data_IF_401896699653
#
_entry.id   IF_401896699653
#
_cell.length_a   1.000
_cell.length_b   1.000
_cell.length_c   1.000
_cell.angle_alpha   90.00
_cell.angle_beta   90.00
_cell.angle_gamma   90.00
#
_symmetry.space_group_name_H-M   'P 1'
#
loop_
_entity.id
_entity.type
_entity.pdbx_description
1 polymer ?
#
# COMPACT_ATOMS: atom_id res chain seq x y z
N UNK A 1 5.79 -55.33 -73.57
CA UNK A 1 4.69 -54.27 -73.84
C UNK A 1 3.52 -54.70 -73.60
N UNK A 2 1.99 -53.58 -73.62
CA UNK A 2 1.96 -52.51 -73.31
C UNK A 2 0.77 -52.11 -72.99
N UNK A 3 1.01 -51.53 -71.61
CA UNK A 3 0.53 -50.13 -71.05
C UNK A 3 -1.12 -50.43 -70.61
N UNK A 4 -2.03 -49.21 -69.42
CA UNK A 4 -1.51 -48.40 -68.66
C UNK A 4 -2.74 -47.65 -68.75
N UNK A 5 -2.63 -46.94 -67.41
CA UNK A 5 -3.58 -45.60 -67.07
C UNK A 5 -4.95 -45.31 -67.37
N UNK A 6 -5.44 -44.99 -65.99
CA UNK A 6 -6.60 -43.76 -65.69
C UNK A 6 -7.77 -44.37 -64.90
N UNK A 7 -8.38 -44.10 -64.43
CA UNK A 7 -8.88 -42.93 -63.56
C UNK A 7 -9.10 -42.93 -61.98
N UNK A 8 -7.81 -42.49 -60.74
CA UNK A 8 -8.65 -42.06 -59.64
C UNK A 8 -9.71 -40.87 -60.06
N UNK A 9 -10.67 -41.39 -59.57
CA UNK A 9 -12.18 -40.45 -58.84
C UNK A 9 -12.62 -41.24 -58.22
N UNK A 10 -13.75 -41.41 -56.88
CA UNK A 10 -14.64 -41.63 -56.08
C UNK A 10 -14.31 -41.22 -54.87
N UNK A 11 -14.54 -39.69 -54.79
CA UNK A 11 -15.28 -38.49 -54.24
C UNK A 11 -15.31 -39.16 -52.93
N UNK A 12 -14.83 -38.63 -51.98
CA UNK A 12 -15.09 -37.93 -50.89
C UNK A 12 -16.39 -37.19 -50.61
N UNK A 13 -17.00 -37.02 -50.35
CA UNK A 13 -18.35 -36.43 -49.71
C UNK A 13 -19.02 -36.91 -48.78
N UNK A 14 -18.61 -36.67 -47.69
CA UNK A 14 -18.92 -36.99 -46.16
C UNK A 14 -17.72 -36.51 -45.28
N UNK A 15 -17.92 -35.17 -45.46
CA UNK A 15 -16.70 -34.07 -44.64
C UNK A 15 -17.52 -33.10 -44.35
N UNK A 16 -18.88 -32.62 -43.69
CA UNK A 16 -19.17 -31.81 -42.98
C UNK A 16 -20.14 -31.74 -42.29
N UNK A 17 -19.83 -32.39 -41.01
CA UNK A 17 -20.51 -32.51 -39.42
C UNK A 17 -19.68 -31.92 -38.55
N UNK A 18 -18.21 -32.86 -38.19
CA UNK A 18 -17.59 -33.11 -37.18
C UNK A 18 -16.70 -31.08 -36.93
N UNK A 19 -17.17 -30.18 -37.05
CA UNK A 19 -16.51 -28.80 -36.92
C UNK A 19 -17.27 -28.36 -35.40
N UNK A 20 -18.52 -29.04 -34.99
CA UNK A 20 -19.09 -28.06 -33.76
C UNK A 20 -18.91 -28.85 -32.45
N UNK A 21 -18.89 -30.61 -32.51
CA UNK A 21 -18.56 -31.15 -31.17
C UNK A 21 -17.11 -30.54 -30.84
N UNK A 22 -16.00 -30.19 -31.73
CA UNK A 22 -14.83 -29.96 -31.29
C UNK A 22 -14.70 -28.55 -30.80
N UNK A 23 -15.69 -27.98 -31.16
CA UNK A 23 -15.59 -26.39 -30.16
C UNK A 23 -16.21 -26.73 -28.48
N UNK A 24 -17.35 -27.50 -28.72
CA UNK A 24 -17.64 -27.68 -27.33
C UNK A 24 -16.64 -28.67 -26.90
N UNK A 25 -15.99 -29.65 -27.06
CA UNK A 25 -15.15 -30.32 -26.07
C UNK A 25 -13.75 -29.53 -25.87
N UNK A 26 -13.70 -28.46 -26.08
CA UNK A 26 -12.45 -27.64 -26.13
C UNK A 26 -12.95 -26.82 -25.40
N UNK A 27 -14.14 -26.19 -24.91
CA UNK A 27 -14.72 -25.41 -23.73
C UNK A 27 -14.36 -26.17 -22.97
N UNK A 28 -15.14 -27.44 -22.83
CA UNK A 28 -15.42 -28.73 -21.45
C UNK A 28 -13.82 -28.67 -20.87
N UNK A 29 -13.02 -28.81 -22.22
CA UNK A 29 -11.06 -28.99 -21.25
C UNK A 29 -10.69 -28.02 -20.38
N UNK A 30 -10.91 -26.81 -21.02
CA UNK A 30 -11.01 -25.19 -20.59
C UNK A 30 -11.59 -24.86 -19.40
N UNK A 31 -12.81 -25.24 -19.43
CA UNK A 31 -13.64 -25.42 -17.87
C UNK A 31 -12.96 -26.17 -16.60
N UNK A 32 -12.61 -27.48 -17.12
CA UNK A 32 -12.23 -28.31 -15.91
C UNK A 32 -10.41 -28.11 -15.63
N UNK A 33 -9.92 -27.18 -16.49
CA UNK A 33 -8.91 -26.63 -16.31
C UNK A 33 -8.60 -25.40 -15.38
N UNK A 34 -9.95 -24.36 -15.44
CA UNK A 34 -10.28 -23.35 -14.87
C UNK A 34 -10.88 -24.07 -13.40
N UNK A 35 -11.44 -24.84 -13.01
CA UNK A 35 -12.06 -25.45 -11.95
C UNK A 35 -10.68 -26.00 -11.09
N UNK A 36 -9.53 -26.78 -12.00
CA UNK A 36 -8.52 -27.05 -11.19
C UNK A 36 -7.89 -25.92 -10.62
N UNK A 37 -7.42 -24.77 -11.36
CA UNK A 37 -6.84 -23.78 -10.52
C UNK A 37 -8.03 -22.91 -9.59
N UNK A 38 -8.93 -23.13 -9.72
CA UNK A 38 -9.70 -22.53 -8.23
C UNK A 38 -9.41 -23.42 -7.08
N UNK A 39 -9.46 -24.90 -7.12
CA UNK A 39 -9.39 -25.49 -6.17
C UNK A 39 -7.45 -25.56 -5.39
N UNK A 40 -6.63 -24.96 -6.35
CA UNK A 40 -5.58 -24.85 -5.93
C UNK A 40 -4.78 -23.45 -5.07
N UNK A 41 -5.83 -22.38 -5.89
CA UNK A 41 -5.76 -21.23 -5.09
C UNK A 41 -6.49 -20.69 -3.91
N UNK A 42 -7.50 -21.71 -3.51
CA UNK A 42 -8.21 -22.07 -2.10
C UNK A 42 -7.28 -22.52 -1.30
N UNK A 43 -6.47 -24.00 -1.65
CA UNK A 43 -5.18 -24.44 -0.86
C UNK A 43 -4.68 -23.37 -1.07
N UNK A 44 -4.17 -22.42 -1.62
CA UNK A 44 -2.95 -21.40 -1.04
C UNK A 44 -3.44 -20.62 -0.17
N UNK A 45 -4.79 -20.65 -0.44
CA UNK A 45 -5.33 -18.99 0.25
C UNK A 45 -5.92 -19.46 1.74
N UNK A 46 -6.25 -20.68 1.86
CA UNK A 46 -6.18 -21.40 3.09
C UNK A 46 -4.96 -21.09 4.30
N UNK A 47 -4.07 -21.73 3.33
CA UNK A 47 -2.10 -21.47 3.90
C UNK A 47 -1.85 -20.02 4.19
N UNK A 48 -2.42 -19.34 3.48
CA UNK A 48 -1.80 -17.64 3.67
C UNK A 48 -2.43 -17.14 4.97
N UNK A 49 -3.63 -17.60 4.80
CA UNK A 49 -4.91 -17.21 6.09
C UNK A 49 -4.20 -17.82 7.46
N UNK A 50 -3.53 -18.83 7.67
CA UNK A 50 -2.84 -19.91 8.71
C UNK A 50 -1.90 -19.55 9.11
N UNK A 51 -1.11 -18.34 8.21
CA UNK A 51 0.40 -17.94 8.28
C UNK A 51 0.70 -16.51 8.45
N UNK A 52 -0.60 -15.80 8.57
CA UNK A 52 -0.80 -14.27 8.93
C UNK A 52 -0.16 -13.67 8.26
N UNK A 53 0.71 -13.61 7.29
CA UNK A 53 1.92 -12.92 6.82
C UNK A 53 1.72 -12.35 6.11
N UNK A 54 0.19 -11.82 4.99
CA UNK A 54 0.41 -10.56 3.91
C UNK A 54 -1.02 -10.25 3.44
N UNK A 55 -1.95 -9.16 4.22
CA UNK A 55 -2.92 -9.12 3.30
C UNK A 55 -2.53 -8.72 2.19
N UNK A 56 -1.50 -8.34 1.37
CA UNK A 56 -1.46 -8.43 0.01
C UNK A 56 -1.80 -9.61 -0.82
N UNK A 57 -1.10 -10.55 -0.19
CA UNK A 57 -1.15 -11.93 -0.90
C UNK A 57 -2.30 -12.55 -0.91
N UNK A 58 -3.08 -12.29 0.11
CA UNK A 58 -4.32 -12.70 0.42
C UNK A 58 -5.53 -12.20 -0.50
N UNK A 59 -5.02 -11.09 -0.86
CA UNK A 59 -5.98 -9.90 -1.95
C UNK A 59 -5.18 -10.72 -3.09
N UNK A 60 -4.24 -10.72 -3.59
CA UNK A 60 -3.97 -10.93 -5.19
C UNK A 60 -4.66 -12.61 -5.54
N UNK A 61 -4.15 -13.17 -4.36
CA UNK A 61 -5.05 -14.40 -4.09
C UNK A 61 -6.41 -14.92 -4.73
N UNK A 62 -7.56 -13.53 -4.07
CA UNK A 62 -8.91 -13.11 -4.09
C UNK A 62 -9.51 -12.89 -5.26
N UNK A 63 -8.51 -11.76 -5.87
CA UNK A 63 -8.52 -10.92 -7.15
C UNK A 63 -8.24 -12.32 -8.07
N UNK A 64 -7.44 -13.06 -7.92
CA UNK A 64 -7.39 -14.12 -8.97
C UNK A 64 -8.44 -15.14 -9.02
N UNK A 65 -8.97 -14.95 -7.84
CA UNK A 65 -10.24 -16.29 -7.81
C UNK A 65 -11.75 -15.79 -8.60
N UNK A 66 -11.81 -14.65 -7.91
CA UNK A 66 -12.58 -13.81 -8.87
C UNK A 66 -12.78 -14.17 -10.17
N UNK A 67 -11.45 -13.79 -11.12
CA UNK A 67 -11.34 -13.61 -12.23
C UNK A 67 -11.55 -15.05 -12.99
N UNK A 68 -11.24 -16.52 -12.09
CA UNK A 68 -11.31 -17.42 -12.39
C UNK A 68 -12.81 -17.68 -12.34
N UNK A 69 -13.48 -17.42 -11.60
CA UNK A 69 -14.83 -17.72 -11.52
C UNK A 69 -15.95 -16.87 -12.83
N UNK A 70 -15.54 -15.79 -13.24
CA UNK A 70 -16.19 -14.76 -14.05
C UNK A 70 -15.80 -15.52 -15.21
N UNK A 71 -14.20 -16.10 -15.64
CA UNK A 71 -13.99 -16.69 -16.36
C UNK A 71 -14.85 -18.35 -17.03
N UNK A 72 -14.76 -18.98 -15.78
CA UNK A 72 -15.86 -20.09 -15.94
C UNK A 72 -17.30 -19.40 -16.55
N UNK A 73 -17.76 -18.73 -15.75
CA UNK A 73 -19.55 -18.30 -15.99
C UNK A 73 -19.09 -17.75 -17.88
N UNK A 74 -18.19 -17.19 -17.86
CA UNK A 74 -18.34 -16.18 -19.35
C UNK A 74 -18.31 -18.11 -20.21
N UNK A 75 -17.06 -18.84 -20.06
CA UNK A 75 -17.05 -20.30 -20.78
C UNK A 75 -17.99 -20.86 -21.14
N UNK A 76 -19.22 -21.20 -19.65
CA UNK A 76 -20.74 -22.21 -19.57
C UNK A 76 -21.97 -21.00 -19.95
N UNK A 77 -21.95 -19.90 -20.23
CA UNK A 77 -22.67 -18.83 -21.17
C UNK A 77 -22.62 -19.10 -22.53
N UNK A 78 -21.47 -19.28 -23.15
CA UNK A 78 -20.66 -19.32 -24.28
C UNK A 78 -21.13 -20.86 -25.07
N UNK A 79 -20.98 -21.98 -23.83
CA UNK A 79 -21.43 -23.42 -23.74
C UNK A 79 -23.13 -23.26 -24.57
N UNK A 80 -23.81 -23.03 -23.11
CA UNK A 80 -25.20 -23.02 -23.61
C UNK A 80 -26.02 -22.16 -24.72
N UNK A 81 -25.08 -20.72 -25.20
CA UNK A 81 -25.38 -20.19 -26.68
C UNK A 81 -25.15 -20.92 -27.60
N UNK A 82 -24.21 -21.78 -27.56
CA UNK A 82 -23.79 -22.75 -29.11
C UNK A 82 -24.96 -24.06 -28.80
N UNK A 83 -25.31 -24.77 -27.58
CA UNK A 83 -26.44 -25.21 -27.78
C UNK A 83 -27.33 -25.10 -27.86
N UNK A 84 -27.76 -23.82 -27.48
CA UNK A 84 -29.16 -23.07 -27.77
C UNK A 84 -29.65 -22.88 -29.75
N UNK A 85 -28.39 -22.52 -30.21
CA UNK A 85 -28.44 -22.72 -31.73
C UNK A 85 -28.55 -24.01 -32.18
N UNK A 86 -27.64 -24.58 -31.59
CA UNK A 86 -28.29 -26.36 -32.24
C UNK A 86 -29.15 -27.14 -31.98
N UNK A 87 -30.32 -26.78 -31.02
CA UNK A 87 -31.19 -26.60 -30.49
C UNK A 87 -32.02 -26.26 -31.51
N UNK A 88 -31.60 -24.54 -32.12
CA UNK A 88 -32.43 -24.27 -33.04
C UNK A 88 -32.44 -25.14 -34.53
N UNK A 89 -31.21 -24.99 -34.75
CA UNK A 89 -31.33 -26.28 -36.31
C UNK A 89 -31.88 -26.97 -36.16
N UNK A 90 -31.55 -27.95 -34.84
CA UNK A 90 -32.76 -29.48 -35.21
C UNK A 90 -33.89 -29.04 -35.17
N UNK A 91 -34.31 -27.99 -34.42
CA UNK A 91 -35.78 -27.62 -34.40
C UNK A 91 -36.44 -27.30 -35.89
N UNK A 92 -35.82 -26.85 -36.85
CA UNK A 92 -36.32 -26.25 -38.15
C UNK A 92 -36.23 -27.80 -39.05
N UNK A 93 -35.43 -28.67 -38.58
CA UNK A 93 -35.45 -30.06 -39.49
C UNK A 93 -36.29 -30.56 -38.96
N UNK A 94 -36.77 -31.05 -37.58
CA UNK A 94 -37.89 -31.18 -36.86
C UNK A 94 -38.96 -30.72 -37.80
N UNK A 95 -39.10 -29.41 -37.85
CA UNK A 95 -40.23 -28.63 -38.31
C UNK A 95 -40.54 -29.59 -40.20
N UNK A 96 -39.48 -29.49 -40.71
CA UNK A 96 -39.07 -29.75 -42.23
C UNK A 96 -39.70 -31.41 -42.55
N UNK A 97 -38.75 -31.74 -41.68
CA UNK A 97 -39.60 -33.11 -41.47
C UNK A 97 -41.41 -33.62 -41.23
N UNK A 98 -41.57 -33.03 -40.40
CA UNK A 98 -43.22 -33.52 -39.96
C UNK A 98 -43.76 -32.26 -41.25
N UNK A 99 -43.57 -31.44 -42.28
CA UNK A 99 -44.16 -31.23 -43.07
C UNK A 99 -44.17 -31.62 -44.33
N UNK A 100 -42.88 -32.66 -44.67
CA UNK A 100 -42.69 -33.10 -45.94
C UNK A 100 -43.68 -35.09 -45.19
N UNK A 101 -43.01 -35.36 -44.16
CA UNK A 101 -43.92 -36.40 -43.33
C UNK A 101 -45.36 -36.31 -43.63
N UNK A 102 -46.43 -34.98 -43.02
CA UNK A 102 -47.75 -34.65 -43.57
C UNK A 102 -47.94 -35.06 -45.38
N UNK A 103 -47.79 -34.43 -45.57
CA UNK A 103 -47.74 -34.81 -47.12
C UNK A 103 -47.62 -35.96 -47.96
N UNK A 104 -46.28 -36.71 -47.39
CA UNK A 104 -46.15 -37.90 -48.00
C UNK A 104 -47.28 -38.97 -47.25
N UNK A 105 -47.68 -39.08 -46.22
CA UNK A 105 -48.68 -40.01 -45.96
C UNK A 105 -50.14 -39.57 -46.42
N UNK A 106 -50.39 -37.98 -46.25
CA UNK A 106 -51.71 -37.63 -47.18
C UNK A 106 -51.62 -38.59 -48.50
N UNK A 107 -50.40 -37.85 -49.83
CA UNK A 107 -50.66 -38.92 -50.70
C UNK A 107 -50.74 -40.47 -50.80
N UNK A 108 -49.94 -40.90 -49.67
CA UNK A 108 -50.00 -42.37 -49.93
C UNK A 108 -51.10 -42.84 -49.30
N UNK A 109 -52.05 -42.30 -48.32
CA UNK A 109 -53.32 -42.78 -47.70
C UNK A 109 -54.24 -42.61 -48.61
N UNK A 110 -54.62 -41.50 -49.62
CA UNK A 110 -55.16 -41.21 -51.15
C UNK A 110 -55.10 -42.85 -51.98
N UNK A 111 -53.50 -42.87 -52.21
CA UNK A 111 -53.16 -44.13 -53.11
C UNK A 111 -53.80 -45.41 -52.80
N UNK A 112 -53.34 -45.49 -51.23
CA UNK A 112 -54.18 -46.78 -50.88
C UNK A 112 -55.59 -47.03 -50.71
N UNK A 113 -56.60 -46.36 -50.12
CA UNK A 113 -57.86 -45.93 -50.37
C UNK A 113 -58.01 -46.28 -51.45
N UNK A 114 -57.55 -45.37 -52.65
CA UNK A 114 -58.60 -45.69 -54.35
C UNK A 114 -57.71 -47.09 -54.65
N UNK A 115 -56.98 -47.51 -54.08
CA UNK A 115 -56.46 -49.15 -54.23
C UNK A 115 -57.26 -50.27 -53.79
N UNK A 116 -57.94 -49.56 -52.95
CA UNK A 116 -58.63 -50.53 -52.16
C UNK A 116 -59.57 -50.66 -52.65
N UNK A 117 -60.42 -49.27 -52.66
CA UNK A 117 -61.77 -48.99 -53.57
C UNK A 117 -61.97 -49.99 -54.82
N UNK A 118 -61.08 -50.04 -55.51
CA UNK A 118 -60.54 -50.57 -57.45
C UNK A 118 -60.19 -51.85 -56.78
N UNK A 119 -60.30 -52.16 -55.53
CA UNK A 119 -60.05 -53.98 -56.05
C UNK A 119 -61.35 -54.86 -56.49
N UNK A 120 -62.53 -55.04 -56.66
CA UNK A 120 -63.35 -55.34 -56.52
C UNK A 120 -64.05 -55.14 -57.86
N UNK A 121 -64.31 -53.79 -58.21
CA UNK A 121 -64.70 -53.32 -59.66
C UNK A 121 -63.53 -53.54 -61.21
N UNK A 122 -62.21 -53.59 -60.48
CA UNK A 122 -61.50 -53.78 -62.05
C UNK A 122 -60.25 -55.30 -61.21
N UNK A 123 -60.85 -56.19 -60.92
CA UNK A 123 -59.83 -57.39 -60.28
C UNK A 123 -58.53 -57.30 -61.44
N UNK A 124 -57.43 -57.30 -61.08
CA UNK A 124 -55.94 -57.23 -61.40
C UNK A 124 -55.82 -58.19 -62.43
N UNK A 125 -56.32 -59.42 -61.91
CA UNK A 125 -56.02 -60.09 -62.88
C UNK A 125 -56.94 -60.15 -64.38
N UNK A 126 -58.08 -59.76 -63.87
CA UNK A 126 -59.20 -59.58 -65.11
C UNK A 126 -59.08 -58.17 -65.68
N UNK A 127 -58.19 -57.35 -65.40
CA UNK A 127 -57.30 -55.93 -66.14
C UNK A 127 -56.45 -56.10 -67.21
N UNK A 128 -55.69 -57.14 -66.57
CA UNK A 128 -54.91 -57.77 -67.37
C UNK A 128 -55.44 -58.90 -68.56
N UNK A 129 -56.27 -59.61 -68.05
CA UNK A 129 -57.03 -60.66 -69.05
C UNK A 129 -57.97 -59.93 -70.36
N UNK A 130 -58.24 -58.51 -69.96
CA UNK A 130 -59.23 -58.26 -71.04
C UNK A 130 -58.80 -56.99 -71.65
N UNK A 131 -57.16 -57.31 -71.50
CA UNK A 131 -56.29 -56.97 -72.74
C UNK A 131 -56.73 -56.98 -74.15
N UNK A 132 -56.24 -56.22 -75.41
CA UNK A 132 -56.96 -56.41 -76.39
C UNK A 132 -56.03 -57.64 -77.60
N UNK A 133 -54.44 -57.28 -76.83
CA UNK A 133 -53.41 -57.89 -77.25
C UNK A 133 -52.31 -58.33 -76.25
N UNK A 134 -51.27 -58.82 -76.84
CA UNK A 134 -49.91 -59.12 -75.87
C UNK A 134 -49.43 -58.55 -75.64
N UNK A 135 -48.92 -57.39 -76.29
CA UNK A 135 -48.57 -56.04 -76.46
C UNK A 135 -48.91 -55.24 -75.36
N UNK A 136 -50.51 -54.82 -75.35
CA UNK A 136 -51.29 -54.05 -74.15
C UNK A 136 -51.44 -54.99 -73.40
N UNK A 137 -51.54 -55.81 -72.64
CA UNK A 137 -51.38 -57.00 -71.41
C UNK A 137 -49.53 -56.95 -70.90
N UNK A 138 -48.64 -57.33 -71.62
CA UNK A 138 -47.34 -56.73 -71.28
C UNK A 138 -46.97 -55.07 -70.88
N UNK A 139 -47.62 -54.27 -71.24
CA UNK A 139 -47.57 -52.41 -70.87
C UNK A 139 -48.50 -52.56 -69.56
N UNK A 140 -49.41 -53.05 -69.85
CA UNK A 140 -50.53 -53.09 -68.37
C UNK A 140 -49.80 -53.75 -67.18
N UNK A 141 -49.42 -54.79 -67.24
CA UNK A 141 -48.45 -55.73 -66.38
C UNK A 141 -47.07 -54.54 -65.79
N UNK A 142 -46.07 -54.26 -66.87
CA UNK A 142 -44.93 -53.24 -66.58
C UNK A 142 -45.60 -51.88 -65.45
N UNK A 143 -46.65 -51.10 -65.63
CA UNK A 143 -47.50 -50.07 -65.24
C UNK A 143 -47.86 -51.07 -63.98
N UNK A 144 -48.11 -51.43 -63.40
CA UNK A 144 -48.84 -52.14 -62.46
C UNK A 144 -47.75 -52.74 -61.38
N UNK A 145 -46.18 -53.55 -62.07
CA UNK A 145 -44.96 -53.08 -61.57
C UNK A 145 -44.36 -51.94 -61.13
N UNK A 146 -45.00 -51.09 -61.79
CA UNK A 146 -44.08 -49.59 -61.39
C UNK A 146 -44.74 -48.97 -60.32
N UNK A 147 -46.67 -49.29 -59.92
CA UNK A 147 -47.16 -48.93 -59.59
C UNK A 147 -47.00 -49.54 -58.04
N UNK A 148 -46.39 -50.60 -58.34
CA UNK A 148 -46.61 -51.58 -56.80
C UNK A 148 -44.84 -50.76 -56.70
N UNK A 149 -43.96 -50.82 -56.99
CA UNK A 149 -42.48 -50.00 -56.95
C UNK A 149 -42.89 -49.13 -56.25
N UNK A 150 -43.33 -48.25 -56.98
CA UNK A 150 -43.71 -46.46 -57.04
C UNK A 150 -44.09 -46.59 -54.90
N UNK A 151 -45.52 -47.24 -54.56
CA UNK A 151 -45.67 -47.75 -53.67
C UNK A 151 -44.73 -48.14 -52.34
N UNK A 152 -44.09 -49.18 -52.76
CA UNK A 152 -43.02 -49.18 -51.75
C UNK A 152 -42.35 -48.35 -51.29
N UNK A 153 -41.64 -47.79 -52.81
CA UNK A 153 -40.28 -46.60 -52.35
C UNK A 153 -41.02 -45.25 -51.13
N UNK A 154 -42.35 -45.31 -51.66
CA UNK A 154 -43.40 -43.67 -50.40
C UNK A 154 -43.33 -44.42 -49.21
N UNK A 155 -43.60 -45.85 -49.14
CA UNK A 155 -43.77 -46.44 -47.47
C UNK A 155 -42.24 -46.54 -47.07
N UNK A 156 -41.35 -47.04 -47.67
CA UNK A 156 -39.95 -47.30 -47.32
C UNK A 156 -39.33 -45.72 -46.78
N UNK A 157 -39.98 -44.46 -47.85
CA UNK A 157 -39.54 -43.16 -47.42
C UNK A 157 -40.06 -42.82 -46.04
N UNK A 158 -41.43 -42.51 -46.21
CA UNK A 158 -42.06 -42.53 -44.62
C UNK A 158 -41.30 -43.13 -43.68
N UNK A 159 -41.14 -44.33 -43.86
CA UNK A 159 -40.68 -45.36 -42.97
C UNK A 159 -38.98 -44.47 -41.96
N UNK A 160 -38.22 -44.28 -43.62
CA UNK A 160 -37.48 -43.40 -43.01
C UNK A 160 -36.84 -42.27 -42.38
N UNK A 161 -37.92 -41.40 -42.74
CA UNK A 161 -38.49 -39.93 -42.40
C UNK A 161 -39.04 -39.65 -41.02
N UNK A 162 -39.68 -40.54 -40.87
CA UNK A 162 -40.12 -41.05 -39.83
C UNK A 162 -39.04 -41.29 -38.48
N UNK A 163 -38.58 -42.09 -38.30
CA UNK A 163 -37.09 -42.52 -37.91
C UNK A 163 -36.02 -41.67 -37.57
N UNK A 164 -35.83 -40.56 -39.14
CA UNK A 164 -34.45 -39.55 -38.91
C UNK A 164 -35.89 -38.56 -37.49
N UNK A 165 -36.76 -38.36 -38.05
CA UNK A 165 -37.88 -37.20 -36.90
C UNK A 165 -37.33 -37.79 -35.28
N UNK A 166 -37.70 -39.36 -35.23
CA UNK A 166 -37.12 -39.79 -33.50
C UNK A 166 -36.08 -39.25 -33.29
N UNK A 167 -34.97 -39.46 -34.12
CA UNK A 167 -33.98 -39.23 -33.63
C UNK A 167 -33.48 -37.98 -33.01
N UNK A 168 -33.61 -36.58 -34.29
CA UNK A 168 -33.61 -35.57 -33.87
C UNK A 168 -34.93 -34.82 -32.72
N UNK A 169 -35.49 -35.53 -32.29
CA UNK A 169 -36.46 -35.40 -31.15
C UNK A 169 -36.09 -35.80 -29.81
N UNK A 170 -35.22 -36.83 -29.75
CA UNK A 170 -34.47 -37.69 -28.80
C UNK A 170 -33.03 -36.56 -28.29
N UNK A 171 -32.64 -36.27 -29.57
CA UNK A 171 -31.51 -35.30 -29.38
C UNK A 171 -31.67 -34.12 -28.90
N UNK A 172 -32.74 -33.30 -29.14
CA UNK A 172 -33.22 -32.37 -28.54
C UNK A 172 -33.38 -32.43 -27.06
N UNK A 173 -33.94 -33.63 -26.92
CA UNK A 173 -34.48 -33.76 -25.31
C UNK A 173 -33.39 -33.88 -24.51
N UNK A 174 -32.32 -34.36 -24.89
CA UNK A 174 -30.80 -34.24 -24.58
C UNK A 174 -30.35 -33.20 -24.45
N UNK A 175 -30.07 -32.03 -25.20
CA UNK A 175 -29.68 -31.44 -25.33
C UNK A 175 -30.35 -30.19 -24.56
N UNK A 176 -31.93 -30.19 -24.74
CA UNK A 176 -32.64 -29.43 -23.24
C UNK A 176 -32.32 -29.43 -21.92
N UNK A 177 -32.10 -30.71 -21.70
CA UNK A 177 -31.43 -31.52 -20.30
C UNK A 177 -29.90 -30.84 -19.63
N UNK A 178 -29.28 -30.72 -21.36
CA UNK A 178 -27.76 -30.42 -20.67
C UNK A 178 -27.88 -29.18 -20.55
N UNK A 179 -28.70 -28.21 -21.20
CA UNK A 179 -28.70 -26.83 -21.47
C UNK A 179 -29.20 -26.48 -19.88
N UNK A 180 -30.16 -26.97 -19.26
CA UNK A 180 -30.70 -26.50 -17.92
C UNK A 180 -29.49 -26.60 -17.01
N UNK A 181 -28.52 -27.66 -17.12
CA UNK A 181 -27.78 -28.05 -16.47
C UNK A 181 -26.62 -26.92 -16.37
N UNK A 182 -26.40 -25.98 -17.40
CA UNK A 182 -25.15 -25.31 -17.74
C UNK A 182 -25.40 -24.15 -17.12
N UNK A 183 -27.50 -23.37 -17.00
CA UNK A 183 -27.97 -22.89 -16.58
C UNK A 183 -27.84 -22.82 -15.12
N UNK A 184 -27.88 -23.71 -14.32
CA UNK A 184 -27.78 -24.33 -12.92
C UNK A 184 -26.80 -23.98 -12.31
N UNK A 185 -25.92 -24.42 -12.79
CA UNK A 185 -24.16 -24.19 -12.75
C UNK A 185 -23.81 -23.14 -12.91
N UNK A 186 -23.97 -21.75 -13.75
CA UNK A 186 -23.93 -21.00 -13.94
C UNK A 186 -24.76 -20.07 -12.59
N UNK A 187 -26.29 -20.11 -12.28
CA UNK A 187 -26.58 -19.13 -11.01
C UNK A 187 -25.75 -19.50 -9.84
N UNK A 188 -25.34 -21.07 -9.52
CA UNK A 188 -24.43 -21.46 -8.38
C UNK A 188 -23.31 -20.50 -8.20
N UNK A 189 -22.13 -20.73 -10.08
CA UNK A 189 -21.38 -19.08 -9.43
C UNK A 189 -21.08 -18.25 -9.63
N UNK A 190 -22.63 -17.86 -10.12
CA UNK A 190 -22.93 -15.69 -10.10
C UNK A 190 -23.13 -15.56 -8.38
N UNK A 191 -24.01 -16.51 -7.47
CA UNK A 191 -24.07 -16.59 -6.42
C UNK A 191 -22.81 -16.82 -5.46
N UNK A 192 -21.94 -17.67 -5.81
CA UNK A 192 -20.37 -17.99 -4.88
C UNK A 192 -19.49 -16.77 -5.40
N UNK A 193 -19.12 -16.57 -7.12
CA UNK A 193 -19.02 -14.93 -6.94
C UNK A 193 -19.54 -13.73 -6.46
N UNK A 194 -20.58 -13.57 -6.47
CA UNK A 194 -21.08 -12.16 -5.19
C UNK A 194 -20.97 -12.16 -3.70
N UNK A 195 -20.56 -13.67 -3.52
CA UNK A 195 -19.95 -13.80 -1.89
C UNK A 195 -18.50 -13.40 -1.72
N UNK A 196 -17.43 -13.72 -2.93
CA UNK A 196 -16.38 -13.54 -2.82
C UNK A 196 -16.11 -12.33 -3.12
N UNK A 197 -16.83 -11.63 -3.84
CA UNK A 197 -16.98 -10.20 -3.97
C UNK A 197 -17.30 -8.90 -2.59
N UNK A 198 -17.93 -9.25 -1.98
CA UNK A 198 -18.70 -8.93 -0.91
C UNK A 198 -17.60 -8.96 0.36
N UNK A 199 -16.97 -10.46 0.49
CA UNK A 199 -16.02 -10.67 1.43
C UNK A 199 -14.81 -9.65 0.93
N UNK A 200 -14.24 -9.41 -0.18
CA UNK A 200 -13.12 -9.25 -0.81
C UNK A 200 -13.32 -7.50 -0.17
N UNK A 201 -14.34 -6.98 -0.59
CA UNK A 201 -15.31 -5.44 -0.34
C UNK A 201 -14.85 -5.32 1.35
N UNK A 202 -15.59 -6.68 2.15
CA UNK A 202 -15.07 -6.59 3.79
C UNK A 202 -13.08 -6.11 3.80
N UNK A 203 -12.66 -6.59 3.27
CA UNK A 203 -10.92 -7.06 3.20
C UNK A 203 -10.61 -5.41 3.40
N UNK A 204 -11.15 -5.31 2.06
CA UNK A 204 -10.45 -3.88 1.19
C UNK A 204 -10.49 -2.71 2.20
N UNK A 205 -12.17 -2.93 2.77
CA UNK A 205 -12.55 -1.74 3.91
C UNK A 205 -11.90 -1.88 5.45
N UNK A 206 -11.77 -3.34 6.10
CA UNK A 206 -11.10 -3.23 7.29
C UNK A 206 -9.43 -2.80 7.10
N UNK A 207 -8.60 -3.12 5.90
CA UNK A 207 -7.76 -2.54 5.88
C UNK A 207 -7.23 -0.99 5.23
N UNK A 208 -8.45 -0.49 5.19
CA UNK A 208 -8.61 1.24 4.96
C UNK A 208 -8.88 1.70 6.38
N UNK A 209 -9.48 1.05 7.18
CA UNK A 209 -9.93 1.50 8.13
C UNK A 209 -8.64 1.90 9.01
N UNK A 210 -7.88 0.47 8.96
CA UNK A 210 -7.12 0.35 10.15
C UNK A 210 -5.79 1.50 9.49
N UNK A 211 -5.48 1.70 7.66
CA UNK A 211 -4.65 2.70 7.57
C UNK A 211 -4.80 3.97 7.84
N UNK A 212 -6.39 4.19 8.11
CA UNK A 212 -6.80 5.59 8.41
C UNK A 212 -6.75 5.58 9.96
N UNK A 213 -6.67 4.45 10.60
CA UNK A 213 -6.50 4.65 12.36
C UNK A 213 -5.05 4.78 12.46
N UNK A 214 -4.24 3.99 12.21
CA UNK A 214 -2.64 4.47 11.96
C UNK A 214 -2.23 5.58 11.26
N UNK A 215 -2.79 5.79 10.56
CA UNK A 215 -2.12 7.60 10.40
C UNK A 215 -3.07 8.38 11.13
N UNK A 216 -4.22 8.51 11.94
CA UNK A 216 -4.38 9.08 12.77
C UNK A 216 -3.57 9.39 14.49
N UNK A 217 -3.20 8.05 14.40
CA UNK A 217 -2.81 8.09 15.76
C UNK A 217 -0.86 8.33 15.89
N UNK A 218 -0.42 8.19 14.61
CA UNK A 218 0.69 8.98 13.89
C UNK A 218 0.94 10.22 14.19
N UNK A 219 -0.44 10.80 13.76
CA UNK A 219 -0.63 12.12 13.96
C UNK A 219 -0.66 12.66 15.19
N UNK A 220 -1.43 12.15 16.07
CA UNK A 220 -1.58 12.25 17.67
C UNK A 220 0.15 12.50 18.20
N UNK A 221 0.73 11.35 17.94
CA UNK A 221 2.09 11.51 18.66
C UNK A 221 2.97 12.40 18.00
N UNK A 222 3.01 12.94 16.45
CA UNK A 222 3.42 13.74 16.44
C UNK A 222 3.22 15.35 16.82
N UNK A 223 1.74 15.41 17.06
CA UNK A 223 1.01 16.64 18.20
C UNK A 223 1.73 16.89 19.17
N UNK A 224 1.63 15.40 19.75
CA UNK A 224 2.36 15.26 21.16
C UNK A 224 3.78 15.63 21.13
N UNK A 225 4.67 15.03 20.32
CA UNK A 225 6.12 15.69 20.10
C UNK A 225 6.11 17.00 19.84
N UNK A 226 5.94 17.92 18.57
CA UNK A 226 5.75 19.15 18.93
C UNK A 226 5.32 19.99 20.35
N UNK A 227 4.34 19.66 21.01
CA UNK A 227 4.09 19.83 22.36
C UNK A 227 5.32 20.01 23.48
N UNK A 228 5.88 18.62 23.19
CA UNK A 228 7.45 18.96 23.90
C UNK A 228 8.24 19.43 23.58
N UNK A 229 8.80 19.56 21.97
CA UNK A 229 9.57 20.30 21.54
C UNK A 229 9.23 21.84 21.73
N UNK A 230 8.14 22.44 21.69
CA UNK A 230 7.53 23.73 22.36
C UNK A 230 7.89 23.51 23.81
N UNK A 231 7.56 22.76 24.75
CA UNK A 231 8.41 23.27 26.30
C UNK A 231 9.62 22.84 25.89
N UNK A 232 10.60 22.44 25.75
CA UNK A 232 12.04 23.12 25.39
C UNK A 232 12.43 23.84 25.31
N UNK A 233 11.84 24.42 23.83
CA UNK A 233 11.82 26.21 23.79
C UNK A 233 12.03 27.03 24.80
N UNK A 234 10.71 26.47 25.08
CA UNK A 234 10.53 27.53 26.59
C UNK A 234 11.31 27.25 27.33
N UNK A 235 12.26 26.26 28.00
CA UNK A 235 12.89 25.63 28.92
C UNK A 235 14.46 26.82 28.49
N UNK A 236 14.99 26.21 27.47
CA UNK A 236 16.34 27.33 26.99
C UNK A 236 16.00 28.33 26.75
N UNK A 237 14.68 29.64 26.58
CA UNK A 237 14.45 30.59 26.18
C UNK A 237 14.79 31.09 27.91
N UNK A 238 14.07 30.33 28.62
CA UNK A 238 14.32 30.93 29.90
C UNK A 238 15.92 30.45 30.57
N UNK A 239 16.74 29.36 30.04
CA UNK A 239 17.86 29.08 30.46
C UNK A 239 18.69 30.55 30.09
N UNK A 240 18.23 30.55 28.70
CA UNK A 240 19.53 31.85 28.02
C UNK A 240 19.00 33.17 29.09
N UNK A 241 18.07 33.49 29.40
CA UNK A 241 17.17 34.59 30.02
C UNK A 241 17.96 34.70 31.07
N UNK A 242 18.33 33.69 32.01
CA UNK A 242 18.86 32.98 33.05
C UNK A 242 20.26 33.85 33.24
N UNK A 243 20.78 32.91 32.15
CA UNK A 243 22.58 32.81 32.12
C UNK A 243 22.74 34.51 31.63
N UNK A 244 21.90 34.95 30.58
CA UNK A 244 22.33 36.60 30.21
C UNK A 244 21.94 37.68 31.23
N UNK A 245 21.01 37.31 32.26
CA UNK A 245 20.73 37.96 33.74
C UNK A 245 22.42 38.06 34.34
N UNK A 246 23.17 36.81 34.42
CA UNK A 246 23.85 36.66 35.41
C UNK A 246 25.25 37.07 34.83
N UNK A 247 25.18 36.61 33.16
CA UNK A 247 26.42 37.68 32.51
C UNK A 247 26.57 39.04 32.96
N UNK A 248 25.10 39.76 32.64
CA UNK A 248 24.91 40.65 32.71
C UNK A 248 25.23 41.50 34.49
N UNK A 249 24.76 40.75 35.31
CA UNK A 249 25.22 40.85 36.66
C UNK A 249 26.65 40.78 36.72
N UNK A 250 27.48 40.01 36.89
CA UNK A 250 29.01 39.50 36.53
C UNK A 250 29.94 40.88 35.97
N UNK A 251 29.25 41.29 34.59
CA UNK A 251 30.34 42.19 33.97
C UNK A 251 29.44 43.36 34.65
N UNK A 252 29.17 43.87 35.62
CA UNK A 252 28.12 45.12 36.40
C UNK A 252 28.92 44.74 37.81
N UNK A 253 29.79 44.04 38.37
CA UNK A 253 30.48 43.96 39.34
C UNK A 253 31.82 43.98 38.49
N UNK A 254 32.12 43.20 37.75
CA UNK A 254 33.57 43.70 36.82
C UNK A 254 33.80 45.36 36.26
N UNK A 255 32.77 46.05 36.03
CA UNK A 255 33.04 47.29 35.69
C UNK A 255 32.85 48.01 37.19
N UNK A 256 32.23 47.46 37.93
CA UNK A 256 32.56 48.04 39.27
C UNK A 256 33.57 48.48 39.85
N UNK A 257 34.19 47.13 40.18
CA UNK A 257 35.00 46.50 40.85
C UNK A 257 36.84 47.17 40.00
N UNK A 258 36.65 47.26 38.39
CA UNK A 258 37.08 48.12 37.93
C UNK A 258 37.40 49.57 37.99
N UNK A 259 36.58 50.17 37.94
CA UNK A 259 35.98 51.69 38.50
C UNK A 259 36.61 52.02 39.60
N UNK A 260 36.28 51.06 40.76
CA UNK A 260 36.97 51.17 42.09
C UNK A 260 38.27 51.07 41.54
N UNK A 261 38.94 49.91 41.28
CA UNK A 261 40.67 50.21 40.86
C UNK A 261 41.14 51.80 40.16
N UNK A 262 40.37 51.32 39.16
CA UNK A 262 40.48 52.96 38.73
C UNK A 262 40.80 54.39 39.44
N UNK A 263 39.68 54.28 40.35
CA UNK A 263 39.80 55.54 41.30
C UNK A 263 40.90 55.67 42.30
N UNK A 264 41.17 54.19 42.64
CA UNK A 264 42.03 53.97 43.21
C UNK A 264 43.34 54.01 42.91
N UNK A 265 44.03 53.26 41.23
CA UNK A 265 45.27 54.06 40.57
C UNK A 265 44.98 55.62 40.58
N UNK A 266 43.84 56.21 40.61
CA UNK A 266 44.12 57.90 40.18
C UNK A 266 44.43 58.41 41.56
N UNK A 267 43.75 58.52 42.80
CA UNK A 267 44.06 58.50 44.49
C UNK A 267 45.75 58.17 44.55
N UNK A 268 45.87 57.02 44.15
CA UNK A 268 47.29 56.43 44.18
C UNK A 268 48.41 57.57 43.10
N UNK A 269 47.77 58.00 41.91
CA UNK A 269 48.29 58.70 40.97
C UNK A 269 48.82 60.42 41.58
N UNK A 270 47.61 60.60 41.96
CA UNK A 270 47.74 61.84 42.58
C UNK A 270 48.27 62.10 44.14
N UNK A 271 48.27 61.20 44.90
CA UNK A 271 48.81 60.96 46.18
C UNK A 271 50.82 61.33 45.68
N UNK A 272 51.34 60.17 44.94
CA UNK A 272 52.50 60.11 44.08
C UNK A 272 52.89 61.35 43.83
N UNK A 273 51.73 62.23 42.46
CA UNK A 273 52.02 63.52 42.24
C UNK A 273 52.27 64.30 43.20
N UNK A 274 51.20 64.75 44.95
CA UNK A 274 51.73 65.21 45.68
C UNK A 274 52.97 64.63 46.40
N UNK A 275 53.44 63.66 46.11
CA UNK A 275 54.79 63.54 46.86
C UNK A 275 55.91 63.88 45.81
N UNK A 276 55.93 63.58 44.67
CA UNK A 276 56.73 64.24 43.91
C UNK A 276 56.79 65.98 43.81
N UNK A 277 55.16 66.58 43.91
CA UNK A 277 55.21 68.10 44.14
C UNK A 277 56.08 68.56 45.42
N UNK A 278 55.92 67.77 46.47
CA UNK A 278 56.68 67.73 47.48
C UNK A 278 58.53 68.26 47.76
N UNK A 279 59.30 67.36 46.30
CA UNK A 279 60.18 67.50 46.22
C UNK A 279 60.86 68.38 45.23
N UNK A 280 59.78 69.25 44.81
CA UNK A 280 60.39 70.50 43.70
C UNK A 280 59.94 72.17 44.56
N UNK A 281 60.60 72.02 45.51
CA UNK A 281 60.49 73.56 45.79
C UNK A 281 61.50 74.68 45.99
N UNK A 282 62.07 74.82 44.20
CA UNK A 282 62.76 75.80 44.59
C UNK A 282 62.96 75.97 42.73
N UNK A 283 62.35 76.62 42.19
CA UNK A 283 62.01 77.75 41.71
C UNK A 283 61.00 78.15 40.83
N UNK A 284 60.34 79.51 41.26
CA UNK A 284 58.99 80.35 40.86
C UNK A 284 59.61 81.01 39.62
N UNK A 285 58.83 81.00 38.28
CA UNK A 285 58.30 81.95 37.28
C UNK A 285 57.06 81.65 36.73
N UNK A 286 56.58 82.73 36.78
CA UNK A 286 55.26 83.28 36.27
C UNK A 286 54.96 82.83 34.76
N UNK A 287 53.76 82.34 34.33
CA UNK A 287 52.73 83.65 33.31
C UNK A 287 51.13 83.43 33.15
N UNK A 288 50.47 84.05 33.42
CA UNK A 288 48.95 84.74 33.17
C UNK A 288 48.82 83.99 31.97
N UNK A 289 47.41 83.38 31.42
CA UNK A 289 46.62 84.08 30.96
C UNK A 289 45.26 82.83 30.47
N UNK A 290 44.20 84.08 30.54
CA UNK A 290 42.99 83.55 29.74
C UNK A 290 41.70 82.55 29.96
N UNK A 291 41.01 82.83 30.79
CA UNK A 291 39.24 82.53 30.48
C UNK A 291 38.99 81.46 29.61
N UNK A 292 37.69 80.42 30.22
CA UNK A 292 36.53 79.78 30.36
C UNK A 292 35.89 79.85 28.43
N UNK A 293 35.01 79.04 28.55
CA UNK A 293 34.04 78.01 29.67
C UNK A 293 33.57 77.03 29.35
N UNK A 294 33.10 75.80 30.06
CA UNK A 294 31.69 75.13 30.70
C UNK A 294 31.52 73.92 29.38
N UNK A 295 31.80 73.01 30.12
CA UNK A 295 30.72 71.96 29.91
C UNK A 295 30.27 70.74 30.62
N UNK A 296 29.48 70.72 31.57
CA UNK A 296 28.97 69.72 32.42
C UNK A 296 28.22 69.03 32.36
N UNK A 297 28.78 67.55 31.85
CA UNK A 297 28.36 66.35 31.80
C UNK A 297 28.24 65.04 33.02
N UNK A 298 27.71 64.89 33.49
CA UNK A 298 27.20 63.95 34.11
C UNK A 298 25.40 63.62 33.85
N UNK A 299 25.34 62.33 33.72
CA UNK A 299 25.47 61.20 33.20
C UNK A 299 24.43 60.66 32.54
N UNK A 300 25.04 60.02 31.22
CA UNK A 300 23.62 58.97 30.30
C UNK A 300 23.55 57.98 30.82
N UNK A 301 22.18 58.32 31.49
CA UNK A 301 21.99 56.83 32.10
C UNK A 301 21.03 56.31 31.02
N UNK A 302 22.34 55.04 30.33
CA UNK A 302 22.00 54.13 29.22
C UNK A 302 20.90 52.93 29.51
N UNK A 303 19.77 53.34 28.98
CA UNK A 303 18.67 52.74 29.37
C UNK A 303 18.74 51.34 29.10
N UNK A 304 18.11 50.44 29.88
CA UNK A 304 18.13 48.63 29.59
C UNK A 304 17.59 48.14 28.50
N UNK A 305 18.48 48.11 27.41
CA UNK A 305 17.86 47.23 26.59
C UNK A 305 17.77 45.62 26.92
N UNK A 306 16.31 45.51 26.18
CA UNK A 306 15.89 44.08 26.33
C UNK A 306 16.88 42.88 26.28
N UNK A 307 17.15 42.15 27.70
CA UNK A 307 17.99 40.80 27.19
C UNK A 307 17.56 40.49 25.92
N UNK A 308 18.03 40.05 25.30
CA UNK A 308 18.29 39.31 23.64
C UNK A 308 17.78 38.07 24.08
N UNK A 309 16.16 37.32 23.93
CA UNK A 309 15.91 35.81 24.51
C UNK A 309 16.15 34.58 23.77
N UNK A 310 16.98 35.24 22.40
CA UNK A 310 17.45 34.58 21.24
C UNK A 310 18.72 33.71 21.57
N UNK A 311 19.81 34.65 22.16
CA UNK A 311 21.41 34.12 21.94
C UNK A 311 22.13 34.28 23.26
N UNK A 312 22.83 33.32 24.32
CA UNK A 312 23.38 33.73 24.91
C UNK A 312 24.59 34.67 24.68
N UNK A 313 24.60 35.58 25.83
CA UNK A 313 26.28 36.31 25.71
C UNK A 313 26.90 35.84 27.00
N UNK A 314 27.70 35.07 25.87
CA UNK A 314 28.97 34.19 26.68
C UNK A 314 29.52 35.08 27.74
N UNK A 315 29.85 34.49 28.96
CA UNK A 315 31.08 35.35 29.62
C UNK A 315 32.26 34.47 28.85
N UNK A 316 33.57 35.18 29.63
CA UNK A 316 34.78 34.49 28.91
C UNK A 316 35.48 33.36 29.44
N UNK A 317 35.11 32.60 30.57
CA UNK A 317 34.99 31.16 31.14
C UNK A 317 33.71 30.26 30.20
N UNK A 318 32.51 30.82 30.02
CA UNK A 318 31.50 30.48 29.35
C UNK A 318 31.76 30.33 27.67
N UNK A 319 32.61 30.91 27.01
CA UNK A 319 33.11 30.83 25.67
C UNK A 319 34.07 29.54 25.43
N UNK A 320 35.13 29.85 26.34
CA UNK A 320 35.95 28.75 26.24
C UNK A 320 35.19 27.19 26.09
N UNK A 321 34.02 26.80 26.88
CA UNK A 321 33.61 25.92 27.47
C UNK A 321 32.69 25.34 25.73
N UNK A 322 31.68 26.65 25.24
CA UNK A 322 31.42 26.51 23.78
C UNK A 322 32.57 26.35 22.30
N UNK A 323 33.25 27.27 22.72
CA UNK A 323 34.62 26.69 21.64
C UNK A 323 34.91 25.05 21.78
N UNK A 324 35.83 24.33 22.97
CA UNK A 324 35.68 23.48 23.42
C UNK A 324 34.34 22.54 22.88
N UNK A 325 33.27 22.63 22.79
CA UNK A 325 32.15 21.70 22.70
C UNK A 325 32.41 21.63 21.16
N UNK A 326 32.59 22.93 20.32
CA UNK A 326 32.22 23.43 19.05
C UNK A 326 33.33 22.49 18.38
N UNK A 327 35.03 22.50 18.64
CA UNK A 327 36.07 21.93 18.61
C UNK A 327 35.96 20.39 18.33
N UNK A 328 35.30 19.46 18.91
CA UNK A 328 34.47 18.18 19.04
C UNK A 328 33.45 17.80 18.40
N UNK A 329 33.09 18.64 17.26
CA UNK A 329 32.38 18.51 15.95
C UNK A 329 32.36 17.26 15.53
N UNK A 330 31.85 16.20 15.31
CA UNK A 330 31.98 15.07 14.82
C UNK A 330 32.87 13.89 15.61
N UNK A 331 33.09 14.46 17.03
CA UNK A 331 34.27 13.16 17.61
C UNK A 331 33.24 12.85 19.17
N UNK A 332 32.25 14.11 18.84
CA UNK A 332 31.76 13.77 20.39
C UNK A 332 31.30 12.01 20.69
N UNK A 333 30.98 11.55 21.53
CA UNK A 333 31.06 10.14 21.62
C UNK A 333 29.12 9.83 21.83
N UNK A 334 28.94 8.81 21.61
CA UNK A 334 27.46 8.18 21.53
C UNK A 334 26.65 8.78 22.58
N UNK A 335 25.77 8.98 22.93
CA UNK A 335 24.86 8.98 24.12
C UNK A 335 24.75 7.83 24.74
N UNK A 336 25.22 6.79 24.47
CA UNK A 336 24.61 5.11 24.77
C UNK A 336 25.88 4.65 24.25
N UNK A 337 26.17 3.60 25.25
CA UNK A 337 27.51 2.71 24.79
C UNK A 337 27.28 1.76 24.22
N UNK A 338 25.91 0.98 23.25
CA UNK A 338 26.52 0.79 22.07
C UNK A 338 25.05 1.01 21.95
N UNK A 339 24.73 1.14 19.99
CA UNK A 339 23.32 1.94 19.51
C UNK A 339 23.57 2.18 18.00
N UNK A 340 22.67 2.54 17.32
CA UNK A 340 22.67 2.78 16.36
C UNK A 340 21.46 4.21 15.97
N UNK A 341 21.46 5.21 14.77
CA UNK A 341 20.16 5.79 14.98
C UNK A 341 19.48 5.23 13.99
N UNK A 342 18.62 4.90 14.18
CA UNK A 342 17.16 4.86 13.77
C UNK A 342 15.83 5.92 13.22
N UNK A 343 16.15 6.91 13.94
CA UNK A 343 15.42 7.95 12.92
C UNK A 343 16.01 9.20 12.90
N UNK A 344 16.51 9.93 11.94
CA UNK A 344 17.38 10.45 11.40
C UNK A 344 16.88 12.02 11.66
N UNK A 345 17.50 13.41 12.06
CA UNK A 345 16.98 14.45 11.88
C UNK A 345 15.95 15.23 10.49
N UNK A 346 15.35 16.02 11.20
CA UNK A 346 14.25 16.79 9.93
C UNK A 346 13.26 15.73 9.40
N UNK A 347 12.42 16.33 8.29
CA UNK A 347 11.55 15.55 7.76
C UNK A 347 11.72 14.20 6.53
N UNK A 348 11.06 13.24 7.12
CA UNK A 348 11.43 11.81 6.81
C UNK A 348 10.31 11.03 6.74
N UNK A 349 9.81 10.06 5.21
CA UNK A 349 9.16 9.26 5.46
C UNK A 349 9.17 8.02 6.76
N UNK A 350 8.22 7.81 7.58
CA UNK A 350 8.07 7.45 8.49
C UNK A 350 9.02 5.52 8.34
N UNK A 351 9.83 5.30 9.12
CA UNK A 351 10.19 3.69 8.58
C UNK A 351 9.77 2.62 8.21
N UNK A 352 8.75 2.66 9.09
CA UNK A 352 7.70 1.62 8.80
C UNK A 352 6.66 1.87 7.11
N UNK A 353 5.84 2.90 7.39
CA UNK A 353 5.06 3.86 6.75
C UNK A 353 5.35 4.58 5.72
N UNK A 354 6.16 4.61 4.95
CA UNK A 354 7.13 5.12 4.06
C UNK A 354 6.09 6.53 3.08
N UNK A 355 4.66 6.01 3.00
CA UNK A 355 3.26 7.10 2.22
C UNK A 355 3.35 8.47 3.64
N UNK A 356 4.21 8.34 4.71
CA UNK A 356 4.04 9.27 6.21
C UNK A 356 4.72 9.60 6.42
N UNK A 357 4.82 11.48 6.14
CA UNK A 357 5.94 12.54 6.68
C UNK A 357 6.27 12.42 7.84
N UNK A 358 7.36 12.01 9.22
CA UNK A 358 7.27 12.15 9.96
C UNK A 358 8.81 13.46 10.62
N UNK A 359 8.53 14.16 11.40
CA UNK A 359 9.39 15.82 11.97
C UNK A 359 10.62 14.83 13.30
N UNK A 360 11.34 14.86 12.71
CA UNK A 360 11.96 14.22 14.10
C UNK A 360 13.01 16.01 14.35
N UNK A 361 13.16 16.62 15.35
CA UNK A 361 13.53 17.85 15.96
C UNK A 361 14.98 16.93 16.43
N UNK A 362 15.82 15.76 16.24
CA UNK A 362 16.86 15.09 16.88
C UNK A 362 17.57 14.05 16.15
N UNK A 363 17.78 13.24 16.95
CA UNK A 363 17.87 11.70 16.55
C UNK A 363 17.74 11.04 17.53
N UNK A 364 16.98 9.41 17.09
CA UNK A 364 16.57 8.61 17.91
C UNK A 364 18.02 7.57 17.34
N UNK A 365 18.19 7.31 18.54
CA UNK A 365 19.06 5.97 18.82
C UNK A 365 18.88 4.88 19.68
N UNK A 366 18.56 3.59 18.62
CA UNK A 366 18.07 2.34 19.29
C UNK A 366 19.52 1.54 19.92
N UNK A 367 19.08 1.12 21.53
CA UNK A 367 19.88 0.44 21.95
C UNK A 367 19.74 -0.63 22.40
N UNK A 368 21.08 -1.38 23.35
CA UNK A 368 20.01 -2.65 24.43
C UNK A 368 19.41 -2.60 25.68
N UNK A 369 18.18 -3.68 26.09
CA UNK A 369 17.41 -3.07 26.91
C UNK A 369 17.64 -2.53 28.33
N UNK A 370 17.76 -1.87 28.82
CA UNK A 370 18.17 -1.31 30.24
C UNK A 370 19.91 -0.60 29.94
N UNK A 371 20.23 -0.37 28.84
CA UNK A 371 20.70 1.04 28.46
C UNK A 371 20.72 2.19 28.89
N UNK A 372 21.78 2.65 30.02
CA UNK A 372 21.79 4.06 30.29
C UNK A 372 22.32 5.51 29.71
N UNK A 373 22.08 6.09 29.36
CA UNK A 373 22.03 7.39 28.82
C UNK A 373 23.18 7.90 29.62
N UNK A 374 23.99 8.84 28.43
CA UNK A 374 25.62 9.05 28.98
C UNK A 374 25.34 10.79 28.58
N UNK A 375 26.30 11.55 29.22
CA UNK A 375 26.64 13.32 28.80
C UNK A 375 27.62 12.87 27.88
N UNK A 376 27.17 13.65 26.38
CA UNK A 376 28.50 13.74 25.70
C UNK A 376 28.98 14.29 25.85
N UNK A 377 29.12 15.40 26.29
CA UNK A 377 30.72 17.02 26.85
C UNK A 377 30.38 16.77 28.40
N UNK A 378 31.37 17.66 29.22
CA UNK A 378 31.52 18.62 29.94
C UNK A 378 30.31 19.23 30.15
N UNK A 379 29.64 19.91 31.14
CA UNK A 379 28.36 20.24 31.27
C UNK A 379 27.95 21.05 32.77
N UNK A 380 26.63 21.46 32.57
CA UNK A 380 25.44 21.80 33.99
C UNK A 380 24.30 21.47 33.83
N UNK A 381 24.03 20.53 34.29
CA UNK A 381 22.33 20.32 34.02
C UNK A 381 21.29 21.74 34.65
N UNK A 382 20.98 21.83 33.73
CA UNK A 382 20.14 22.91 33.63
C UNK A 382 18.64 22.96 33.90
N UNK A 383 18.06 21.70 33.47
CA UNK A 383 16.86 21.23 34.03
C UNK A 383 16.34 19.96 33.71
N UNK A 384 15.93 19.18 34.72
CA UNK A 384 15.13 17.84 34.43
C UNK A 384 13.74 17.54 34.55
N UNK A 385 12.89 17.67 33.62
CA UNK A 385 11.68 17.40 33.65
C UNK A 385 10.80 16.22 32.84
N UNK A 386 9.51 16.07 33.09
CA UNK A 386 8.85 15.20 32.54
C UNK A 386 7.81 15.20 31.32
N UNK A 387 8.95 14.38 30.42
CA UNK A 387 8.16 15.07 29.20
C UNK A 387 6.65 14.64 28.78
N UNK A 388 6.90 13.26 29.22
CA UNK A 388 5.71 12.80 29.25
C UNK A 388 5.17 12.13 30.51
N UNK A 389 4.28 11.18 31.17
CA UNK A 389 3.88 11.05 32.60
C UNK A 389 4.71 9.93 32.71
N UNK A 390 5.20 9.15 31.60
CA UNK A 390 6.07 7.99 31.67
C UNK A 390 7.63 8.72 31.46
N UNK A 391 7.84 9.62 30.61
CA UNK A 391 8.89 9.72 30.07
C UNK A 391 9.74 10.59 30.94
N UNK A 392 11.05 11.15 31.61
CA UNK A 392 11.59 11.90 31.68
C UNK A 392 12.91 12.54 30.66
N UNK A 393 13.32 13.23 30.78
CA UNK A 393 14.07 14.30 30.45
C UNK A 393 15.00 14.85 30.64
N UNK A 394 16.51 15.26 30.81
CA UNK A 394 17.72 15.71 31.27
C UNK A 394 18.04 16.68 29.89
N UNK A 395 18.26 17.94 30.49
CA UNK A 395 18.44 18.79 29.19
C UNK A 395 20.15 19.49 30.23
N UNK A 396 21.12 19.21 29.31
CA UNK A 396 22.71 20.10 29.82
C UNK A 396 23.19 20.88 28.99
N UNK A 397 24.22 22.37 29.67
CA UNK A 397 24.33 23.65 28.79
C UNK A 397 25.63 23.22 28.78
N UNK A 398 26.09 23.47 27.62
CA UNK A 398 27.47 23.38 27.44
C UNK A 398 27.91 25.00 26.60
N UNK A 399 27.84 26.17 27.52
CA UNK A 399 28.43 27.39 26.94
C UNK A 399 26.86 27.30 26.30
N UNK A 400 27.01 28.09 24.75
CA UNK A 400 25.57 28.29 23.83
C UNK A 400 25.31 27.31 23.54
N UNK A 401 25.60 25.70 23.38
CA UNK A 401 25.10 24.74 23.29
C UNK A 401 24.07 23.95 24.47
N UNK A 402 22.97 23.01 23.45
CA UNK A 402 22.34 22.38 24.77
C UNK A 402 22.01 21.04 23.95
N UNK A 403 22.25 20.16 25.32
CA UNK A 403 21.79 18.41 24.58
C UNK A 403 20.75 18.22 25.56
N UNK A 404 19.72 17.57 24.92
CA UNK A 404 18.51 16.77 26.05
C UNK A 404 18.69 15.52 25.36
N UNK A 405 18.58 14.90 26.52
CA UNK A 405 18.39 13.11 26.54
C UNK A 405 16.64 12.93 27.03
N UNK A 406 15.99 12.43 26.14
CA UNK A 406 14.80 12.36 25.95
C UNK A 406 14.16 10.47 26.29
N UNK A 407 13.09 10.33 26.68
CA UNK A 407 12.67 8.43 27.02
C UNK A 407 13.27 7.74 27.98
N UNK A 408 13.38 8.98 29.17
CA UNK A 408 14.26 7.77 30.32
C UNK A 408 13.29 7.63 31.34
N UNK A 409 13.93 6.31 31.69
CA UNK A 409 12.94 5.62 32.65
C UNK A 409 13.10 6.63 33.90
N UNK A 410 14.49 6.60 34.22
CA UNK A 410 14.78 7.11 35.89
C UNK A 410 16.23 8.41 35.09
N UNK A 411 16.39 8.96 35.73
CA UNK A 411 17.40 10.32 35.84
C UNK A 411 18.12 9.67 37.25
N UNK A 412 19.51 10.12 37.09
CA UNK A 412 20.71 10.33 38.20
C UNK A 412 21.16 11.66 38.73
N UNK A 413 20.57 12.85 37.89
CA UNK A 413 20.80 13.72 38.05
C UNK A 413 20.09 14.87 38.29
N UNK A 414 20.57 15.86 39.25
CA UNK A 414 19.89 16.95 38.94
C UNK A 414 20.42 18.72 38.28
N UNK A 415 19.07 19.50 38.77
CA UNK A 415 19.26 20.97 38.29
C UNK A 415 20.90 21.52 39.28
N UNK A 416 21.32 22.08 38.10
CA UNK A 416 22.61 22.80 39.04
C UNK A 416 23.88 21.60 38.94
N UNK A 417 23.87 20.36 38.53
CA UNK A 417 24.66 19.37 38.60
C UNK A 417 25.94 19.69 37.96
N UNK A 418 27.06 19.42 37.78
CA UNK A 418 28.22 19.59 37.13
C UNK A 418 28.17 17.99 36.72
N UNK A 419 28.37 17.66 35.09
CA UNK A 419 28.62 16.35 34.31
C UNK A 419 29.82 16.41 33.73
N UNK A 420 30.53 15.33 33.92
CA UNK A 420 31.36 14.82 32.71
C UNK A 420 31.11 14.09 31.52
N UNK A 421 31.93 14.01 30.56
CA UNK A 421 32.08 13.20 29.62
C UNK A 421 32.18 11.95 29.83
N UNK A 422 31.07 11.10 29.29
CA UNK A 422 30.32 9.61 29.31
C UNK A 422 29.82 9.80 30.60
N UNK A 423 29.52 10.67 31.92
CA UNK A 423 28.71 10.72 32.59
C UNK A 423 27.94 9.50 32.65
N UNK A 424 27.08 8.76 32.84
CA UNK A 424 25.37 8.23 33.36
C UNK A 424 24.50 9.38 34.25
N UNK A 425 23.96 9.43 33.34
CA UNK A 425 22.84 10.45 33.56
C UNK A 425 21.28 9.95 34.37
N UNK A 426 21.21 8.54 33.67
CA UNK A 426 19.88 8.34 33.93
C UNK A 426 19.97 7.10 32.91
N UNK A 427 18.54 6.03 33.15
CA UNK A 427 18.29 4.77 32.78
C UNK A 427 17.44 5.23 31.19
N UNK A 428 17.15 4.23 30.37
CA UNK A 428 16.81 4.74 29.34
C UNK A 428 15.32 3.68 29.13
N UNK A 429 14.38 4.36 28.86
CA UNK A 429 12.96 3.69 28.68
C UNK A 429 13.24 2.82 27.52
N UNK A 430 12.40 1.48 27.92
CA UNK A 430 12.29 0.44 26.77
C UNK A 430 10.78 -0.06 26.87
N UNK A 431 10.06 0.41 25.53
CA UNK A 431 8.63 0.38 25.14
C UNK A 431 8.46 -1.07 25.43
N UNK A 432 6.97 -1.64 26.60
CA UNK A 432 6.55 -3.09 26.62
C UNK A 432 6.24 -3.61 25.51
N UNK A 433 5.74 -2.78 24.47
CA UNK A 433 4.93 -3.56 23.33
C UNK A 433 5.66 -3.93 22.33
N UNK A 434 6.68 -2.75 21.99
CA UNK A 434 7.54 -3.41 20.98
C UNK A 434 8.94 -3.72 21.67
N UNK A 435 9.46 -3.99 22.38
CA UNK A 435 10.24 -4.01 23.34
C UNK A 435 12.07 -3.73 22.85
N UNK A 436 11.67 -2.25 22.02
CA UNK A 436 12.43 -1.38 21.81
C UNK A 436 13.25 -0.28 22.78
N UNK A 437 14.21 -0.18 22.74
CA UNK A 437 14.84 1.15 23.77
C UNK A 437 15.41 1.65 23.20
N UNK A 438 14.84 2.95 23.03
CA UNK A 438 14.88 4.04 22.13
C UNK A 438 15.47 5.83 22.89
N UNK A 439 16.69 5.89 22.66
CA UNK A 439 16.85 7.24 22.99
C UNK A 439 17.33 8.57 22.46
N UNK A 440 16.17 9.27 22.66
CA UNK A 440 15.66 10.60 21.44
C UNK A 440 16.68 11.79 22.40
N UNK A 441 17.31 12.24 21.44
CA UNK A 441 18.57 12.58 21.55
C UNK A 441 18.78 14.19 20.64
N UNK A 442 19.13 15.02 21.27
CA UNK A 442 18.58 16.36 20.81
C UNK A 442 19.85 17.55 20.98
N UNK A 443 20.09 18.51 19.45
CA UNK A 443 21.15 19.35 20.04
C UNK A 443 20.64 20.37 19.80
N UNK A 444 21.08 21.40 20.15
CA UNK A 444 20.43 22.96 20.12
C UNK A 444 21.94 24.20 20.38
N UNK A 445 21.77 24.88 19.41
CA UNK A 445 23.03 25.93 19.57
C UNK A 445 21.76 27.36 20.00
N UNK A 446 21.93 28.25 21.19
CA UNK A 446 20.93 28.92 21.31
C UNK A 446 19.90 28.55 21.13
N UNK A 447 18.85 28.90 20.52
CA UNK A 447 17.26 27.96 20.39
C UNK A 447 17.42 27.69 18.67
N UNK A 448 18.06 27.06 17.82
CA UNK A 448 18.22 26.74 16.72
C UNK A 448 19.02 25.16 16.80
N UNK A 449 17.64 24.19 16.24
CA UNK A 449 17.87 22.88 15.90
C UNK A 449 19.37 22.76 15.31
N UNK A 450 20.23 21.78 15.91
CA UNK A 450 21.21 20.82 14.96
C UNK A 450 20.88 19.79 14.65
N UNK A 451 21.77 18.89 13.64
CA UNK A 451 21.03 17.61 13.04
C UNK A 451 22.19 16.88 13.61
N UNK A 452 21.99 16.32 15.15
CA UNK A 452 23.03 15.26 15.92
C UNK A 452 23.98 14.40 15.25
N UNK A 453 23.55 13.55 14.24
CA UNK A 453 24.39 12.83 13.23
C UNK A 453 25.74 13.53 12.97
N UNK A 454 25.80 14.65 12.81
CA UNK A 454 27.09 15.12 12.19
C UNK A 454 27.89 15.61 13.31
N UNK A 455 27.31 15.13 14.45
CA UNK A 455 28.34 15.49 16.10
C UNK A 455 28.79 14.39 16.33
N UNK A 456 27.78 13.30 16.12
CA UNK A 456 28.23 11.79 17.04
C UNK A 456 29.27 11.07 15.69
N UNK A 457 30.82 10.69 17.00
CA UNK A 457 31.10 9.55 16.93
C UNK A 457 31.55 8.26 17.46
N UNK A 458 31.29 6.93 16.77
CA UNK A 458 31.02 6.11 17.50
C UNK A 458 32.11 5.20 17.68
#
# INVERSE_FOLDING_TARGET
MPKFLLSLLFICTSSMVWSQDAQQEKLEQRKAQIQQEIKENERLLQTVKKKEKSAVTVMAIQEKKIALKENLIKTTEKQAKLLSNDMYINQVEINKLKKELKVLKEDYSKMIVKSYKSRSEESRAMFLLSSKNFQQAYKRLQYMKQYTSFRKIQGEEIKGKSKELVVYNQKLDVQKTAKQKLIDEKEKERLSLEQEKKEQEKLVNAIKKDKNKIANDIKKKQQEARAIDKQIDRLIRQAIAEANRKAAAERAKQKAAATAAAKEKKAAAAAAAKELALANKTNKTTTKTVAKPVEVEEPEEEAKKPISSTKIELTPEAKIVADNFRANKGRLPYPVERGSITLGFGNQPHPVYKSLMVHNSGVEITTDQGANARAVFDGVVINVFNSTPVNKAVMIQHGDYFTVYQNLSSVSVGKGDKVSRKQSIGRIRSNGETGKTVLKFLIYQNTSYINPAGWLSN
#
